data_IF_681190711439
#
_entry.id   IF_681190711439
#
_cell.length_a   1.000
_cell.length_b   1.000
_cell.length_c   1.000
_cell.angle_alpha   90.00
_cell.angle_beta   90.00
_cell.angle_gamma   90.00
#
_symmetry.space_group_name_H-M   'P 1'
#
loop_
_entity.id
_entity.type
_entity.pdbx_description
1 polymer ?
#
# COMPACT_ATOMS: atom_id res chain seq x y z
N UNK A 1 1.52 29.22 7.28
CA UNK A 1 2.34 28.26 7.00
C UNK A 1 1.62 27.15 6.27
N UNK A 2 1.30 26.69 5.40
CA UNK A 2 0.53 25.92 5.13
C UNK A 2 1.51 24.44 5.17
N UNK A 3 1.13 23.82 6.36
CA UNK A 3 2.21 22.61 5.91
C UNK A 3 1.56 21.34 4.25
N UNK A 4 2.30 21.36 3.53
CA UNK A 4 1.92 20.81 2.42
C UNK A 4 1.51 19.52 2.72
N UNK A 5 0.60 19.47 2.15
CA UNK A 5 -0.54 17.82 2.67
C UNK A 5 0.46 17.09 2.17
N UNK A 6 1.60 15.91 2.09
CA UNK A 6 1.87 15.26 0.88
C UNK A 6 1.22 14.12 1.46
N UNK A 7 0.62 13.28 0.90
CA UNK A 7 -0.07 11.93 0.96
C UNK A 7 1.14 10.84 0.22
N UNK A 8 1.43 10.00 0.63
CA UNK A 8 1.84 8.74 0.27
C UNK A 8 0.84 7.86 0.18
N UNK A 9 0.19 6.93 -0.78
CA UNK A 9 -0.45 5.68 -0.74
C UNK A 9 0.35 4.62 -1.43
N UNK A 10 0.29 3.35 -0.36
CA UNK A 10 0.96 3.01 -0.76
C UNK A 10 0.59 1.51 -0.59
N UNK A 11 0.76 0.43 -1.26
CA UNK A 11 0.18 -1.15 -1.19
C UNK A 11 1.59 -2.18 -1.42
N UNK A 12 1.26 -3.41 -0.99
CA UNK A 12 2.41 -4.48 -1.42
C UNK A 12 2.08 -5.71 -1.27
N UNK A 13 2.50 -6.42 -2.22
CA UNK A 13 2.42 -7.97 -2.34
C UNK A 13 3.48 -8.64 -1.82
N UNK A 14 3.09 -9.61 -1.26
CA UNK A 14 4.00 -10.13 -0.18
C UNK A 14 3.82 -11.88 -0.75
N UNK A 15 4.89 -12.54 0.15
CA UNK A 15 4.74 -14.54 -0.15
C UNK A 15 4.09 -14.76 1.02
N UNK A 16 3.12 -14.15 1.94
CA UNK A 16 2.30 -14.62 3.14
C UNK A 16 1.98 -13.28 3.94
N UNK A 17 1.56 -13.79 5.36
CA UNK A 17 0.81 -12.63 5.94
C UNK A 17 1.89 -12.59 7.09
N UNK A 18 2.79 -13.22 7.70
CA UNK A 18 3.63 -12.72 8.34
C UNK A 18 5.22 -12.34 8.42
N UNK A 19 5.58 -10.97 8.52
CA UNK A 19 7.04 -10.50 7.64
C UNK A 19 7.85 -11.87 8.14
N UNK A 20 7.87 -12.45 9.56
CA UNK A 20 9.13 -12.92 9.99
C UNK A 20 8.83 -14.69 9.29
N UNK A 21 8.34 -15.12 8.22
CA UNK A 21 8.03 -16.23 7.82
C UNK A 21 7.91 -15.43 5.87
N UNK A 22 7.49 -14.24 5.86
CA UNK A 22 7.01 -13.95 4.06
C UNK A 22 7.85 -12.61 4.03
N UNK A 23 7.61 -12.69 2.94
CA UNK A 23 9.22 -11.43 1.95
C UNK A 23 7.97 -10.50 1.16
N UNK A 24 8.03 -9.59 1.11
CA UNK A 24 7.82 -8.65 0.09
C UNK A 24 8.56 -9.12 -1.26
N UNK A 25 7.31 -8.35 -2.17
CA UNK A 25 8.01 -8.93 -3.83
C UNK A 25 7.47 -7.99 -4.51
N UNK A 26 6.29 -7.06 -4.44
CA UNK A 26 6.20 -6.08 -5.10
C UNK A 26 5.66 -4.84 -4.14
N UNK A 27 5.93 -3.30 -4.26
CA UNK A 27 5.74 -2.16 -3.47
C UNK A 27 5.18 -1.11 -4.92
N UNK A 28 4.51 -0.42 -4.45
CA UNK A 28 3.86 0.34 -5.15
C UNK A 28 3.62 1.95 -4.48
N UNK A 29 4.07 2.95 -4.71
CA UNK A 29 3.64 4.13 -3.98
C UNK A 29 3.37 4.96 -4.87
N UNK A 30 1.99 6.23 -4.45
CA UNK A 30 1.64 7.49 -5.82
C UNK A 30 1.67 8.54 -4.23
N UNK A 31 2.74 9.50 -4.73
CA UNK A 31 2.65 10.71 -4.20
C UNK A 31 1.85 11.51 -4.88
N UNK A 32 1.23 12.35 -3.57
CA UNK A 32 -0.10 13.24 -3.91
C UNK A 32 0.47 14.49 -2.87
N UNK A 33 0.68 15.65 -3.52
CA UNK A 33 0.30 17.03 -3.05
C UNK A 33 -0.54 17.87 -3.56
N UNK A 34 -1.49 18.54 -2.82
CA UNK A 34 -2.63 19.14 -3.07
C UNK A 34 -3.82 18.95 -4.22
N UNK A 35 -3.96 17.48 -3.77
CA UNK A 35 -4.65 16.38 -4.43
C UNK A 35 -4.61 16.52 -6.19
N UNK A 36 -2.75 16.45 -6.17
CA UNK A 36 -2.87 15.94 -7.60
C UNK A 36 -1.40 15.24 -7.47
N UNK A 37 -1.72 14.49 -8.41
CA UNK A 37 -0.18 13.04 -8.18
C UNK A 37 0.93 13.90 -8.57
N UNK A 38 2.09 14.03 -7.91
CA UNK A 38 3.13 14.46 -8.28
C UNK A 38 4.77 13.60 -8.40
N UNK A 39 4.17 12.13 -7.93
CA UNK A 39 5.43 11.14 -7.89
C UNK A 39 4.85 9.90 -8.01
N UNK A 40 5.34 9.13 -8.36
CA UNK A 40 5.27 7.62 -8.08
C UNK A 40 6.85 6.20 -7.98
N UNK A 41 6.60 5.30 -6.97
CA UNK A 41 7.39 4.45 -6.88
C UNK A 41 6.65 3.08 -7.24
N UNK A 42 7.80 2.28 -8.28
CA UNK A 42 7.10 1.56 -8.33
C UNK A 42 8.65 -0.11 -7.87
N UNK A 43 8.29 -0.92 -7.44
CA UNK A 43 9.77 -1.94 -7.42
C UNK A 43 9.10 -3.62 -7.53
N UNK A 44 9.40 -4.38 -8.04
CA UNK A 44 9.43 -5.56 -7.98
C UNK A 44 10.23 -6.01 -7.06
N UNK A 45 10.82 -7.06 -5.91
CA UNK A 45 11.49 -7.77 -5.46
C UNK A 45 12.22 -9.30 -5.28
N UNK A 46 12.81 -9.46 -5.22
CA UNK A 46 13.22 -11.15 -5.65
C UNK A 46 13.61 -11.37 -3.67
N UNK A 47 12.56 -12.30 -3.58
CA UNK A 47 12.33 -12.68 -2.23
C UNK A 47 13.57 -13.91 -2.01
N UNK A 48 13.97 -14.12 -0.43
CA UNK A 48 15.05 -15.33 -0.42
C UNK A 48 14.46 -17.06 -0.74
N UNK A 49 13.05 -16.86 -0.48
CA UNK A 49 12.24 -18.24 -0.74
C UNK A 49 11.67 -18.17 -1.97
N UNK A 50 11.35 -19.37 -2.37
CA UNK A 50 10.40 -19.27 -3.84
C UNK A 50 9.18 -19.53 -3.57
N UNK A 51 8.77 -18.36 -4.53
CA UNK A 51 7.08 -17.84 -4.09
C UNK A 51 6.21 -18.73 -4.79
N UNK A 52 5.28 -19.07 -3.53
CA UNK A 52 4.01 -20.12 -3.32
C UNK A 52 2.80 -19.45 -3.76
N UNK A 53 2.63 -18.45 -3.93
CA UNK A 53 1.31 -17.61 -3.63
C UNK A 53 1.08 -17.10 -5.53
N UNK A 54 1.99 -17.64 -6.09
CA UNK A 54 1.94 -16.52 -7.80
C UNK A 54 0.41 -16.21 -7.84
N UNK A 55 -0.62 -17.14 -8.09
CA UNK A 55 -1.90 -17.61 -7.96
C UNK A 55 -2.72 -16.26 -7.51
N UNK A 56 -2.32 -15.17 -6.58
CA UNK A 56 -3.01 -14.29 -5.78
C UNK A 56 -2.82 -12.60 -6.37
N UNK A 57 -1.43 -12.83 -6.89
CA UNK A 57 -0.95 -11.44 -7.34
C UNK A 57 -0.46 -11.33 -8.34
N UNK A 58 -0.06 -12.64 -9.29
CA UNK A 58 0.27 -13.11 -10.48
C UNK A 58 1.94 -12.57 -10.39
N UNK A 59 2.80 -13.04 -9.33
CA UNK A 59 4.05 -12.58 -9.06
C UNK A 59 5.02 -13.68 -9.27
N UNK A 60 5.68 -14.03 -9.88
CA UNK A 60 6.34 -15.22 -10.19
C UNK A 60 8.48 -14.99 -9.84
N UNK A 61 8.69 -16.28 -9.50
CA UNK A 61 10.18 -16.41 -9.25
C UNK A 61 10.98 -15.78 -10.82
N UNK A 62 10.24 -16.48 -11.64
CA UNK A 62 10.66 -15.88 -13.12
C UNK A 62 11.14 -14.07 -13.50
N UNK A 63 9.29 -13.92 -12.51
CA UNK A 63 9.37 -12.25 -12.94
C UNK A 63 10.42 -11.28 -12.04
N UNK A 64 10.72 -12.06 -10.66
CA UNK A 64 11.82 -11.50 -10.01
C UNK A 64 13.08 -11.47 -9.81
N UNK A 65 13.41 -12.83 -10.42
CA UNK A 65 14.83 -13.01 -11.12
C UNK A 65 16.15 -12.20 -10.80
N UNK A 66 15.35 -11.38 -11.23
CA UNK A 66 16.77 -9.81 -11.49
C UNK A 66 16.10 -8.76 -10.91
N UNK A 67 14.97 -8.74 -10.06
CA UNK A 67 14.65 -7.87 -8.90
C UNK A 67 16.33 -7.36 -8.21
N UNK A 68 15.91 -6.28 -7.46
CA UNK A 68 16.96 -6.29 -5.92
C UNK A 68 16.13 -7.18 -5.14
N UNK A 69 16.68 -7.05 -3.70
CA UNK A 69 15.91 -7.28 -2.66
C UNK A 69 15.51 -5.96 -2.02
N UNK A 70 14.95 -6.13 -1.44
CA UNK A 70 14.29 -4.91 -0.93
C UNK A 70 14.95 -3.99 0.32
N UNK A 71 16.15 -4.79 1.05
CA UNK A 71 17.33 -4.45 1.44
C UNK A 71 18.10 -3.17 0.68
N UNK A 72 18.47 -3.49 -0.43
CA UNK A 72 19.14 -2.91 -0.92
C UNK A 72 18.61 -1.34 -2.02
N UNK A 73 16.85 -1.55 -1.50
CA UNK A 73 16.05 -0.93 -2.03
C UNK A 73 15.60 0.40 -0.49
N UNK A 74 16.06 -0.03 0.64
CA UNK A 74 15.72 0.66 1.78
C UNK A 74 15.60 2.28 1.87
N UNK A 75 16.82 2.95 1.15
CA UNK A 75 17.33 3.93 1.68
C UNK A 75 16.05 5.08 0.79
N UNK A 76 16.02 4.65 -0.36
CA UNK A 76 15.22 4.89 -1.84
C UNK A 76 13.75 5.14 -1.06
N UNK A 77 13.24 3.84 -0.85
CA UNK A 77 11.81 3.67 -0.03
C UNK A 77 11.44 4.89 0.93
N UNK A 78 12.54 4.65 2.07
CA UNK A 78 12.47 5.71 3.12
C UNK A 78 12.60 6.99 2.63
N UNK A 79 13.53 7.78 1.96
CA UNK A 79 13.20 8.85 1.33
C UNK A 79 12.03 9.22 0.62
N UNK A 80 11.55 8.52 -0.36
CA UNK A 80 10.36 8.61 -1.00
C UNK A 80 9.23 8.99 0.14
N UNK A 81 8.98 7.98 1.00
CA UNK A 81 7.97 8.36 1.99
C UNK A 81 8.37 9.45 3.02
N UNK A 82 9.25 9.83 3.07
CA UNK A 82 10.05 11.14 3.72
C UNK A 82 8.80 12.37 3.86
N UNK A 83 8.63 12.82 4.74
CA UNK A 83 7.69 14.04 5.30
C UNK A 83 6.23 13.82 5.02
N UNK A 84 5.84 12.77 4.72
CA UNK A 84 4.13 12.96 4.13
C UNK A 84 3.38 11.68 5.17
N UNK A 85 2.41 11.79 5.10
CA UNK A 85 1.05 11.04 5.70
C UNK A 85 1.25 9.82 4.73
N UNK A 86 1.12 8.47 5.56
CA UNK A 86 1.27 7.13 4.77
C UNK A 86 -0.67 6.63 4.72
N UNK A 87 -0.94 6.52 3.60
CA UNK A 87 -2.16 6.14 3.14
C UNK A 87 -2.57 4.57 2.83
N UNK A 88 -3.33 3.94 3.10
CA UNK A 88 -3.31 2.60 2.86
C UNK A 88 -4.26 1.85 3.30
N UNK A 89 -4.82 1.08 2.92
CA UNK A 89 -6.05 -0.42 2.78
C UNK A 89 -5.75 -0.94 3.64
N UNK A 90 -6.17 -1.26 5.21
CA UNK A 90 -5.34 -2.35 6.11
C UNK A 90 -3.98 -1.93 6.86
N UNK A 91 -3.17 -0.94 6.21
CA UNK A 91 -2.13 0.05 6.51
C UNK A 91 -1.77 -0.42 7.68
N UNK A 92 -2.04 -0.17 8.43
CA UNK A 92 -1.25 -0.35 10.08
C UNK A 92 -1.10 -1.71 10.11
N UNK A 93 -1.56 -2.92 10.29
CA UNK A 93 -1.68 -4.11 10.10
C UNK A 93 -1.18 -5.02 9.18
N UNK A 94 -1.17 -4.39 8.42
CA UNK A 94 -0.08 -5.08 7.16
C UNK A 94 0.94 -4.66 6.57
N UNK A 95 0.92 -3.70 5.65
CA UNK A 95 1.93 -2.76 5.15
C UNK A 95 3.07 -2.56 6.15
N UNK A 96 2.61 -1.59 6.66
CA UNK A 96 3.47 -0.90 7.55
C UNK A 96 4.41 -2.28 8.47
N UNK A 97 4.09 -3.15 9.22
CA UNK A 97 4.26 -4.10 9.99
C UNK A 97 5.30 -4.92 8.82
N UNK A 98 5.41 -5.02 7.56
CA UNK A 98 6.16 -5.29 6.59
C UNK A 98 7.38 -4.52 6.04
N UNK A 99 6.97 -3.25 6.26
CA UNK A 99 7.85 -2.72 5.36
C UNK A 99 8.98 -1.99 7.32
N UNK A 100 8.14 -2.09 8.22
CA UNK A 100 8.62 -1.74 9.81
C UNK A 100 10.06 -3.01 9.37
N UNK A 101 9.69 -4.22 9.50
CA UNK A 101 10.71 -5.43 9.63
C UNK A 101 11.46 -5.60 8.66
N UNK A 102 11.77 -4.91 7.24
CA UNK A 102 12.21 -4.95 6.08
C UNK A 102 13.30 -4.11 5.88
N UNK A 103 12.82 -2.34 6.30
CA UNK A 103 13.65 -1.15 5.82
C UNK A 103 14.52 -1.06 7.94
N UNK A 104 15.81 -0.62 7.02
CA UNK A 104 16.91 -0.02 8.08
C UNK A 104 16.03 0.56 9.06
N UNK A 105 15.10 1.71 8.82
CA UNK A 105 14.93 2.25 9.71
C UNK A 105 13.10 2.44 9.79
N UNK A 106 12.92 1.95 11.47
CA UNK A 106 11.30 2.22 11.41
C UNK A 106 10.68 3.48 10.61
N UNK A 107 9.08 3.37 9.61
CA UNK A 107 8.71 4.96 10.06
C UNK A 107 7.90 4.94 10.53
N UNK A 108 8.42 6.48 11.18
CA UNK A 108 7.83 7.30 12.05
C UNK A 108 6.98 8.33 11.51
N UNK A 109 6.05 8.20 10.17
CA UNK A 109 4.80 8.83 9.25
C UNK A 109 3.86 9.01 10.07
N UNK A 110 3.20 9.83 9.72
CA UNK A 110 1.42 9.35 9.95
C UNK A 110 1.01 8.51 8.92
N UNK A 111 0.07 8.37 9.94
CA UNK A 111 -0.81 6.95 8.92
C UNK A 111 -1.88 7.29 8.76
N UNK A 112 -2.65 6.87 7.70
CA UNK A 112 -4.32 6.98 7.46
C UNK A 112 -4.50 5.42 7.08
N UNK A 113 -5.33 4.77 7.83
CA UNK A 113 -5.85 3.90 7.21
C UNK A 113 -7.51 3.85 6.50
N UNK A 114 -7.68 3.45 5.33
CA UNK A 114 -8.63 3.13 5.09
C UNK A 114 -9.47 2.66 5.44
N UNK A 115 -9.04 1.27 5.45
CA UNK A 115 -10.15 0.05 6.45
C UNK A 115 -10.55 0.77 7.91
N UNK A 116 -9.80 1.86 8.75
CA UNK A 116 -9.91 2.41 10.06
C UNK A 116 -11.35 3.15 9.87
N UNK A 117 -10.83 4.09 8.84
CA UNK A 117 -11.53 5.44 8.54
C UNK A 117 -13.44 4.68 7.57
N UNK A 118 -13.23 3.68 6.75
CA UNK A 118 -14.45 3.14 6.51
C UNK A 118 -14.96 2.96 7.22
N UNK A 119 -14.53 1.76 8.59
CA UNK A 119 -15.65 1.56 9.83
C UNK A 119 -15.94 2.86 10.45
N UNK A 120 -15.59 3.82 10.63
CA UNK A 120 -16.01 4.98 11.09
C UNK A 120 -17.11 5.64 10.43
N UNK A 121 -16.78 5.55 9.38
CA UNK A 121 -17.91 6.65 8.58
C UNK A 121 -18.59 5.46 8.33
N UNK A 122 -18.56 4.40 7.29
CA UNK A 122 -19.83 3.74 6.85
C UNK A 122 -20.73 2.70 7.71
N UNK A 123 -20.31 2.36 8.63
CA UNK A 123 -20.60 1.05 9.65
C UNK A 123 -21.21 0.72 9.21
N UNK A 124 -22.40 -0.05 9.10
CA UNK A 124 -23.38 -1.12 9.03
C UNK A 124 -24.28 -0.96 7.29
N UNK A 125 -23.60 0.64 6.43
CA UNK A 125 -23.83 0.56 5.06
C UNK A 125 -23.31 -0.66 4.12
N UNK A 126 -21.98 -1.29 4.71
CA UNK A 126 -21.41 -2.09 3.88
C UNK A 126 -21.71 -3.56 4.34
N UNK A 127 -21.12 -4.55 3.80
CA UNK A 127 -21.52 -5.88 4.47
C UNK A 127 -20.06 -6.16 5.24
N UNK A 128 -19.26 -5.67 5.09
CA UNK A 128 -17.74 -5.60 4.90
C UNK A 128 -17.21 -4.48 4.81
N UNK A 129 -16.02 -4.45 5.18
CA UNK A 129 -14.74 -2.69 5.11
C UNK A 129 -13.33 -3.14 3.72
N UNK A 130 -13.81 -4.83 3.38
CA UNK A 130 -12.81 -5.38 2.55
C UNK A 130 -12.74 -3.69 1.18
N UNK A 131 -11.67 -3.69 0.46
CA UNK A 131 -11.12 -2.65 -0.42
C UNK A 131 -12.22 -3.12 -1.74
N UNK A 132 -11.99 -4.49 -2.00
CA UNK A 132 -12.91 -4.61 -3.53
C UNK A 132 -14.86 -4.39 -3.31
N UNK A 133 -15.53 -4.40 -1.54
CA UNK A 133 -16.69 -4.25 -0.96
C UNK A 133 -16.93 -2.82 -1.08
N UNK A 134 -15.85 -1.71 -0.84
CA UNK A 134 -15.97 -0.62 -0.90
C UNK A 134 -15.66 0.26 -2.59
N UNK A 135 -14.51 -0.45 -2.99
CA UNK A 135 -14.85 -0.12 -4.31
C UNK A 135 -15.99 -0.03 -5.12
N UNK A 136 -16.53 -1.39 -4.56
CA UNK A 136 -18.49 -1.57 -5.56
C UNK A 136 -19.21 -0.81 -4.69
N UNK A 137 -19.28 -0.50 -3.47
CA UNK A 137 -20.17 0.57 -3.09
C UNK A 137 -19.67 1.83 -3.35
N UNK A 138 -18.49 2.54 -3.59
CA UNK A 138 -18.05 4.09 -4.20
C UNK A 138 -18.10 4.01 -6.03
N UNK A 139 -18.65 2.82 -6.51
CA UNK A 139 -18.30 2.60 -7.50
C UNK A 139 -17.17 3.27 -8.29
N UNK A 140 -15.90 2.53 -7.99
CA UNK A 140 -14.73 3.01 -8.44
C UNK A 140 -14.35 1.51 -9.12
N UNK A 141 -13.15 1.73 -9.65
CA UNK A 141 -12.26 0.48 -10.20
C UNK A 141 -11.90 -0.28 -9.15
N UNK A 142 -12.41 -1.65 -9.16
CA UNK A 142 -12.19 -2.77 -7.98
C UNK A 142 -10.37 -2.56 -8.33
N UNK A 143 -9.91 -3.43 -6.94
CA UNK A 143 -8.21 -3.96 -6.99
C UNK A 143 -8.36 -4.95 -7.75
N UNK A 144 -7.33 -5.00 -8.10
CA UNK A 144 -6.82 -6.66 -9.15
C UNK A 144 -5.65 -7.62 -8.62
N UNK A 145 -5.14 -7.58 -6.96
CA UNK A 145 -3.99 -7.56 -6.33
C UNK A 145 -2.81 -7.49 -6.90
N UNK A 146 -2.68 -6.04 -8.05
CA UNK A 146 -1.85 -5.69 -8.25
C UNK A 146 -1.44 -4.20 -7.05
N UNK A 147 -0.44 -4.29 -6.75
CA UNK A 147 0.03 -3.25 -5.83
C UNK A 147 -0.38 -1.72 -6.35
N UNK A 148 0.23 -1.06 -8.08
CA UNK A 148 -0.59 -0.31 -8.60
C UNK A 148 -1.72 0.04 -8.62
N UNK A 149 -2.71 -0.94 -8.95
CA UNK A 149 -3.89 -1.53 -8.78
C UNK A 149 -4.99 -1.34 -7.82
N UNK A 150 -4.37 -1.24 -6.68
CA UNK A 150 -4.88 -1.63 -5.49
C UNK A 150 -4.99 -0.14 -4.81
N UNK A 151 -3.53 0.31 -4.97
CA UNK A 151 -3.47 1.80 -5.07
C UNK A 151 -4.01 3.10 -5.56
N UNK A 152 -4.18 2.64 -6.77
CA UNK A 152 -5.36 3.76 -7.17
C UNK A 152 -7.05 3.45 -6.75
N UNK A 153 -6.84 1.84 -6.53
CA UNK A 153 -8.62 1.71 -5.78
C UNK A 153 -8.25 2.50 -4.74
N UNK A 154 -7.68 2.36 -3.81
CA UNK A 154 -7.18 3.11 -2.27
C UNK A 154 -7.32 4.30 -2.11
N UNK A 155 -6.75 5.25 -3.54
CA UNK A 155 -6.62 6.58 -3.02
C UNK A 155 -8.01 6.91 -3.93
N UNK A 156 -9.07 6.65 -4.57
CA UNK A 156 -10.22 7.08 -5.19
C UNK A 156 -11.21 6.74 -3.92
N UNK A 157 -10.76 5.92 -2.94
CA UNK A 157 -11.66 4.87 -1.73
C UNK A 157 -11.26 6.36 -1.07
N UNK A 158 -10.08 6.82 -0.65
CA UNK A 158 -9.96 7.76 0.22
C UNK A 158 -10.58 8.83 -0.11
N UNK A 159 -10.65 9.53 -1.21
CA UNK A 159 -11.31 10.82 -1.51
C UNK A 159 -12.91 10.26 -1.55
N UNK A 160 -13.45 9.33 -1.65
CA UNK A 160 -14.80 9.40 -1.69
C UNK A 160 -14.70 9.78 0.64
N UNK A 161 -14.14 8.57 1.14
CA UNK A 161 -14.34 9.02 2.32
C UNK A 161 -14.42 10.16 2.81
N UNK A 162 -13.10 10.90 2.79
CA UNK A 162 -12.59 12.09 3.15
C UNK A 162 -14.02 13.25 2.47
N UNK A 163 -14.70 12.63 1.49
CA UNK A 163 -15.64 13.89 1.53
C UNK A 163 -17.24 13.82 2.04
N UNK A 164 -17.31 12.63 2.94
CA UNK A 164 -18.19 12.37 4.04
C UNK A 164 -18.24 12.86 4.80
N UNK A 165 -16.59 13.60 5.70
CA UNK A 165 -16.63 14.02 6.55
C UNK A 165 -16.69 15.71 6.27
#
# INVERSE_FOLDING_TARGET
MNKNNTLCILDIETTGFEPEESEIVEIYILKVQNNKVTDEFYSLFKPEKTIKNSDIHGITDHKVRNAPRIKEMSDEITNFLSDSTLVGHNLDNFDLKFLNYYLDNELENKTLDTLTLSRSILKDKVENHKLNTLAKYFEVTPPTHSAKDDVMTTFEIYKKLSSIQ
#
